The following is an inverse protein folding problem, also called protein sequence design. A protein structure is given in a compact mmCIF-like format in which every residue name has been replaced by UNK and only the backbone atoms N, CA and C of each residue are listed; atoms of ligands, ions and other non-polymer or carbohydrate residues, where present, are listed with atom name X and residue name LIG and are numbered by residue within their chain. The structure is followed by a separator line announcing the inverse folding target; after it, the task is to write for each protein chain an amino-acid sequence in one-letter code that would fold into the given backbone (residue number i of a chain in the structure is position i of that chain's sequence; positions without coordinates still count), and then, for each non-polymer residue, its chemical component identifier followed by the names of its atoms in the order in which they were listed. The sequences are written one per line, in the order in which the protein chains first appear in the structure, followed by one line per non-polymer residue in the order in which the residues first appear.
data_IF_793902092999
#
_entry.id   IF_793902092999
#
_cell.length_a   1.000
_cell.length_b   1.000
_cell.length_c   1.000
_cell.angle_alpha   90.00
_cell.angle_beta   90.00
_cell.angle_gamma   90.00
#
_symmetry.space_group_name_H-M   'P 1'
#
loop_
_entity.id
_entity.type
_entity.pdbx_description
1 polymer ?
#
# COMPACT_ATOMS: atom_id res chain seq x y z
N UNK A 1 61.01 -24.42 55.65
CA UNK A 1 59.74 -23.65 55.12
C UNK A 1 60.14 -23.59 53.51
N UNK A 2 58.75 -23.91 52.71
CA UNK A 2 58.50 -23.95 51.34
C UNK A 2 57.09 -24.22 51.52
N UNK A 3 56.56 -22.99 51.04
CA UNK A 3 54.62 -23.75 50.57
C UNK A 3 54.95 -24.06 48.96
N UNK A 4 54.18 -25.32 49.28
CA UNK A 4 53.95 -25.55 48.28
C UNK A 4 51.92 -24.60 47.68
N UNK A 5 52.40 -24.15 46.55
CA UNK A 5 51.11 -23.50 46.29
C UNK A 5 50.20 -24.81 44.87
N UNK A 6 48.98 -25.30 45.25
CA UNK A 6 48.32 -26.69 44.86
C UNK A 6 48.08 -26.19 43.16
N UNK A 7 48.27 -25.77 42.17
CA UNK A 7 47.54 -25.55 41.16
C UNK A 7 46.32 -26.58 41.06
N UNK A 8 45.20 -26.21 41.23
CA UNK A 8 43.74 -26.47 40.79
C UNK A 8 43.54 -26.69 39.06
N UNK A 9 44.05 -27.30 38.23
CA UNK A 9 43.69 -27.35 36.79
C UNK A 9 42.10 -27.21 36.55
N UNK A 10 41.56 -26.53 36.12
CA UNK A 10 40.24 -26.19 35.64
C UNK A 10 40.23 -26.81 34.17
N UNK A 11 39.92 -28.21 33.92
CA UNK A 11 39.39 -28.42 32.75
C UNK A 11 38.41 -28.06 32.10
N UNK A 12 38.33 -26.70 31.51
CA UNK A 12 37.22 -26.57 30.75
C UNK A 12 36.79 -27.77 29.21
N UNK A 13 36.41 -28.53 29.76
CA UNK A 13 35.25 -29.53 28.47
C UNK A 13 34.05 -29.05 27.81
N UNK A 14 34.97 -27.92 26.45
CA UNK A 14 33.81 -27.63 25.40
C UNK A 14 33.07 -28.75 25.13
N UNK A 15 32.41 -28.96 25.88
CA UNK A 15 31.03 -29.74 25.34
C UNK A 15 30.12 -28.60 24.05
N UNK A 16 30.46 -29.08 22.51
CA UNK A 16 30.04 -28.60 21.62
C UNK A 16 28.52 -29.11 21.87
N UNK A 17 27.81 -28.13 22.42
CA UNK A 17 25.88 -28.41 22.34
C UNK A 17 25.76 -28.00 20.29
N UNK A 18 25.46 -29.45 19.71
CA UNK A 18 24.88 -29.19 18.81
C UNK A 18 23.27 -29.00 19.00
N UNK A 19 23.39 -27.41 19.03
CA UNK A 19 21.77 -27.06 19.23
C UNK A 19 20.96 -27.42 17.57
N UNK A 20 20.17 -27.91 18.23
CA UNK A 20 19.17 -28.45 17.01
C UNK A 20 18.32 -26.73 17.09
N UNK A 21 18.21 -26.74 15.52
CA UNK A 21 17.78 -25.44 15.04
C UNK A 21 16.45 -25.76 15.49
N UNK A 22 15.89 -24.81 16.91
CA UNK A 22 14.53 -24.97 17.50
C UNK A 22 13.99 -24.19 16.33
N UNK A 23 12.10 -24.55 16.90
CA UNK A 23 11.80 -23.94 15.79
C UNK A 23 11.46 -22.54 16.01
N UNK A 24 12.16 -21.85 17.12
CA UNK A 24 12.18 -20.27 16.71
C UNK A 24 13.27 -20.10 16.09
N UNK A 25 14.26 -20.71 15.63
CA UNK A 25 15.09 -20.42 15.09
C UNK A 25 14.74 -20.54 13.67
N UNK A 26 14.19 -21.39 12.83
CA UNK A 26 13.33 -21.80 11.57
C UNK A 26 12.35 -20.02 11.46
N UNK A 27 11.62 -20.06 12.76
CA UNK A 27 10.27 -18.74 12.80
C UNK A 27 11.35 -17.46 12.86
N UNK A 28 12.94 -17.55 12.88
CA UNK A 28 13.53 -15.94 13.27
C UNK A 28 13.68 -15.93 11.77
N UNK A 29 14.41 -16.90 10.94
CA UNK A 29 14.87 -17.33 10.10
C UNK A 29 13.52 -16.49 8.50
N UNK A 30 12.08 -17.19 8.98
CA UNK A 30 11.12 -16.52 8.21
C UNK A 30 10.86 -15.35 8.36
N UNK A 31 11.38 -14.84 9.34
CA UNK A 31 10.87 -12.86 9.59
C UNK A 31 12.47 -12.55 9.60
N UNK A 32 13.41 -13.00 8.61
CA UNK A 32 14.55 -12.33 8.57
C UNK A 32 14.29 -11.66 7.03
N UNK A 33 13.55 -10.58 7.20
CA UNK A 33 14.31 -9.65 6.31
C UNK A 33 12.40 -8.28 6.20
N UNK A 34 12.11 -8.57 7.44
CA UNK A 34 11.11 -6.93 7.87
C UNK A 34 11.84 -5.98 8.44
N UNK A 35 12.03 -5.24 7.53
CA UNK A 35 12.15 -3.85 7.92
C UNK A 35 11.01 -3.03 9.27
N UNK A 36 11.77 -2.75 9.93
CA UNK A 36 10.71 -2.19 11.42
C UNK A 36 9.57 -2.21 11.51
N UNK A 37 9.17 -1.60 10.37
CA UNK A 37 7.35 -1.96 9.92
C UNK A 37 6.68 -2.35 9.33
N UNK A 38 7.46 -3.58 9.11
CA UNK A 38 6.67 -4.35 7.81
C UNK A 38 5.50 -5.53 8.32
N UNK A 39 4.53 -5.47 7.77
CA UNK A 39 3.61 -6.69 8.02
C UNK A 39 3.73 -7.91 7.14
N UNK A 40 4.17 -8.81 7.99
CA UNK A 40 4.00 -10.35 7.40
C UNK A 40 2.84 -11.04 6.82
N UNK A 41 2.74 -12.19 5.92
CA UNK A 41 1.83 -12.64 5.82
C UNK A 41 3.06 -14.46 6.34
N UNK A 42 2.42 -14.94 6.96
CA UNK A 42 2.62 -15.73 8.13
C UNK A 42 2.17 -17.26 7.58
N UNK A 43 2.60 -18.59 7.26
CA UNK A 43 1.53 -19.41 6.64
C UNK A 43 1.97 -20.89 7.99
N UNK A 44 0.76 -21.49 8.00
CA UNK A 44 1.47 -23.21 8.61
C UNK A 44 0.09 -24.13 8.70
N UNK A 45 0.29 -25.15 9.30
CA UNK A 45 -1.18 -26.15 9.01
C UNK A 45 -2.06 -26.31 9.66
N UNK A 46 -2.23 -25.41 10.84
CA UNK A 46 -3.10 -25.22 11.86
C UNK A 46 -3.30 -23.80 11.86
N UNK A 47 -4.17 -22.98 13.15
CA UNK A 47 -4.76 -22.37 13.75
C UNK A 47 -3.69 -21.42 14.43
N UNK A 48 -3.53 -19.86 14.28
CA UNK A 48 -1.75 -19.69 14.50
C UNK A 48 -2.29 -19.09 16.35
N UNK A 49 -1.00 -19.63 16.67
CA UNK A 49 -0.84 -19.53 17.99
C UNK A 49 -0.75 -17.88 18.27
N UNK A 50 -1.04 -17.56 19.93
CA UNK A 50 -0.71 -15.90 20.26
C UNK A 50 0.66 -15.38 20.16
N UNK A 51 1.55 -16.41 20.30
CA UNK A 51 3.08 -15.33 20.16
C UNK A 51 3.58 -15.71 18.65
N UNK A 52 2.50 -16.37 17.63
CA UNK A 52 3.06 -16.43 16.51
C UNK A 52 2.83 -15.02 15.66
N UNK A 53 4.00 -14.55 14.99
CA UNK A 53 3.42 -13.00 14.34
C UNK A 53 3.71 -11.72 15.07
N UNK A 54 3.92 -10.86 14.23
CA UNK A 54 3.65 -9.33 14.97
C UNK A 54 2.23 -8.56 14.99
N UNK A 55 1.83 -7.56 15.48
CA UNK A 55 1.15 -6.75 15.44
C UNK A 55 0.96 -6.50 13.90
N UNK A 56 -0.43 -6.53 13.66
CA UNK A 56 -0.50 -6.07 11.80
C UNK A 56 -0.52 -7.36 10.73
N UNK A 57 0.61 -8.23 11.41
CA UNK A 57 0.69 -9.41 10.41
C UNK A 57 -0.25 -10.68 9.88
N UNK A 58 -0.69 -11.41 9.36
CA UNK A 58 -1.79 -12.11 8.27
C UNK A 58 -0.94 -13.53 8.89
N UNK A 59 -2.00 -14.39 8.64
CA UNK A 59 -1.33 -15.96 8.85
C UNK A 59 -2.48 -16.45 7.82
N UNK A 60 -1.77 -17.51 6.99
CA UNK A 60 -2.49 -18.56 6.71
C UNK A 60 -2.48 -19.92 6.99
N UNK A 61 -3.83 -20.37 7.31
CA UNK A 61 -3.87 -22.11 7.99
C UNK A 61 -4.35 -22.45 6.77
N UNK A 62 -3.16 -23.21 6.39
CA UNK A 62 -3.38 -24.40 4.91
C UNK A 62 -4.24 -25.38 4.97
N UNK A 63 -4.01 -26.05 6.48
CA UNK A 63 -4.92 -27.28 6.33
C UNK A 63 -6.98 -26.79 6.60
N UNK A 64 -7.18 -25.42 7.11
CA UNK A 64 -8.12 -25.06 7.07
C UNK A 64 -8.43 -24.46 6.16
N UNK A 65 -7.72 -23.75 5.32
CA UNK A 65 -7.89 -22.58 3.81
C UNK A 65 -8.52 -21.19 4.88
N UNK A 66 -8.04 -21.00 5.80
CA UNK A 66 -8.54 -19.99 6.43
C UNK A 66 -7.60 -18.52 6.99
N UNK A 67 -7.52 -17.56 6.38
CA UNK A 67 -6.68 -16.18 6.85
C UNK A 67 -7.24 -15.51 7.80
N UNK A 68 -6.25 -15.16 8.67
CA UNK A 68 -6.25 -14.82 9.95
C UNK A 68 -5.80 -13.61 9.91
N UNK A 69 -6.06 -12.30 10.72
CA UNK A 69 -5.23 -11.12 10.61
C UNK A 69 -6.17 -9.63 10.28
N UNK A 70 -5.42 -8.58 10.04
CA UNK A 70 -4.46 -8.70 11.10
C UNK A 70 -4.73 -9.00 12.05
N UNK A 71 -3.17 -9.24 12.34
CA UNK A 71 -3.21 -9.58 14.11
C UNK A 71 -3.14 -7.92 15.48
N UNK A 72 -3.87 -8.40 16.06
CA UNK A 72 -4.03 -7.20 17.10
C UNK A 72 -3.33 -7.73 18.00
N UNK A 73 -3.61 -6.55 19.05
CA UNK A 73 -3.04 -6.62 20.64
C UNK A 73 -3.64 -7.89 21.64
N UNK A 74 -4.91 -8.29 21.01
CA UNK A 74 -5.31 -9.05 21.50
C UNK A 74 -5.98 -10.82 21.02
N UNK A 75 -4.70 -10.64 19.99
CA UNK A 75 -4.66 -11.77 18.82
C UNK A 75 -4.91 -11.70 17.24
N UNK A 76 -5.76 -12.52 17.01
CA UNK A 76 -5.39 -13.00 15.63
C UNK A 76 -6.95 -12.48 14.94
N UNK A 77 -7.79 -12.49 15.84
CA UNK A 77 -9.38 -12.42 15.65
C UNK A 77 -10.03 -13.45 15.13
N UNK A 78 -11.24 -13.23 14.36
CA UNK A 78 -11.89 -14.15 13.41
C UNK A 78 -11.29 -14.68 12.19
N UNK A 79 -11.24 -15.69 11.81
CA UNK A 79 -10.60 -15.91 10.48
C UNK A 79 -11.47 -15.55 9.37
N UNK A 80 -10.72 -15.35 8.10
CA UNK A 80 -11.93 -15.25 6.54
C UNK A 80 -11.50 -17.13 6.39
N UNK A 81 -12.18 -17.42 5.94
CA UNK A 81 -12.68 -18.90 5.61
C UNK A 81 -12.21 -18.33 3.74
N UNK A 82 -11.33 -19.14 3.10
CA UNK A 82 -11.50 -18.87 1.66
C UNK A 82 -11.58 -20.19 1.25
N UNK A 83 -12.14 -21.18 1.55
CA UNK A 83 -13.09 -22.10 0.87
C UNK A 83 -14.19 -21.98 0.56
N UNK A 84 -14.47 -22.04 -0.46
CA UNK A 84 -15.61 -21.87 -1.65
C UNK A 84 -16.60 -23.45 -0.44
N UNK A 85 -17.94 -22.99 -0.25
CA UNK A 85 -18.79 -24.19 0.22
C UNK A 85 -18.43 -25.08 -0.90
N UNK A 86 -18.37 -26.24 -0.44
CA UNK A 86 -18.68 -27.60 -1.34
C UNK A 86 -19.99 -27.81 -1.95
N UNK A 87 -19.83 -27.81 -2.93
CA UNK A 87 -20.81 -27.96 -3.86
C UNK A 87 -22.42 -29.02 -3.20
N UNK A 88 -23.55 -28.28 -3.62
CA UNK A 88 -24.82 -29.47 -3.16
C UNK A 88 -24.43 -30.88 -4.02
N UNK A 89 -23.97 -32.14 -2.50
CA UNK A 89 -24.59 -33.41 -3.14
C UNK A 89 -25.42 -33.86 -3.95
N UNK A 90 -25.37 -33.52 -5.01
CA UNK A 90 -26.40 -34.40 -6.36
C UNK A 90 -27.11 -35.29 -6.22
N UNK A 91 -28.52 -35.35 -5.97
CA UNK A 91 -29.07 -36.18 -6.09
C UNK A 91 -28.81 -37.51 -6.65
N UNK A 92 -29.11 -39.11 -5.82
CA UNK A 92 -28.87 -40.55 -6.09
C UNK A 92 -29.31 -40.68 -7.39
N UNK A 93 -28.74 -39.80 -8.56
CA UNK A 93 -29.96 -41.04 -9.26
C UNK A 93 -29.47 -42.52 -9.85
N UNK A 94 -30.01 -43.00 -10.88
CA UNK A 94 -30.15 -44.11 -11.05
C UNK A 94 -28.70 -44.59 -11.89
N UNK A 95 -28.41 -46.03 -11.57
CA UNK A 95 -26.98 -46.58 -12.25
C UNK A 95 -26.83 -45.88 -13.33
N UNK A 96 -26.11 -45.18 -13.53
CA UNK A 96 -25.69 -44.75 -14.76
C UNK A 96 -24.40 -44.10 -14.62
N UNK A 97 -23.57 -43.89 -16.08
CA UNK A 97 -22.18 -43.88 -15.91
C UNK A 97 -21.10 -43.17 -15.21
N UNK A 98 -19.90 -43.05 -14.98
CA UNK A 98 -19.13 -42.67 -13.70
C UNK A 98 -18.45 -41.02 -14.33
N UNK A 99 -19.37 -40.46 -13.42
CA UNK A 99 -19.25 -38.95 -12.80
C UNK A 99 -18.48 -38.65 -13.10
N UNK A 100 -17.88 -37.25 -13.95
CA UNK A 100 -16.73 -36.51 -14.21
C UNK A 100 -17.01 -36.06 -12.54
N UNK A 101 -15.54 -35.65 -11.75
CA UNK A 101 -15.27 -35.33 -10.78
C UNK A 101 -15.45 -33.45 -10.10
N UNK A 102 -16.56 -33.35 -9.21
CA UNK A 102 -16.98 -32.08 -9.43
C UNK A 102 -15.43 -30.75 -9.08
N UNK A 103 -16.11 -29.58 -9.65
CA UNK A 103 -14.48 -28.75 -9.60
C UNK A 103 -14.58 -28.54 -8.40
N UNK A 104 -13.28 -29.06 -7.90
CA UNK A 104 -12.33 -28.65 -6.73
C UNK A 104 -12.86 -26.91 -6.49
N UNK A 105 -13.33 -27.10 -5.34
CA UNK A 105 -14.30 -25.57 -4.85
C UNK A 105 -12.35 -24.56 -4.98
N UNK A 106 -13.09 -23.18 -4.65
CA UNK A 106 -12.29 -21.79 -4.27
C UNK A 106 -10.84 -22.22 -4.00
N UNK A 107 -9.42 -22.49 -3.96
CA UNK A 107 -8.32 -22.38 -3.61
C UNK A 107 -7.38 -21.16 -3.43
N UNK A 108 -6.89 -21.07 -2.70
CA UNK A 108 -5.76 -19.73 -2.58
C UNK A 108 -4.60 -20.64 -2.81
N UNK A 109 -4.07 -20.10 -3.94
CA UNK A 109 -2.52 -20.50 -4.19
C UNK A 109 -1.13 -19.23 -4.02
N UNK A 110 -0.53 -19.99 -3.51
CA UNK A 110 1.09 -19.78 -3.01
C UNK A 110 2.17 -19.52 -4.44
N UNK A 111 2.47 -17.67 -4.44
CA UNK A 111 3.42 -18.06 -5.34
C UNK A 111 4.81 -17.04 -5.04
N UNK A 112 5.19 -16.64 -5.80
CA UNK A 112 6.28 -15.62 -6.18
C UNK A 112 6.22 -14.70 -7.25
N UNK A 113 6.07 -13.48 -7.09
CA UNK A 113 5.76 -12.58 -8.73
C UNK A 113 3.93 -12.24 -8.59
N UNK A 114 3.79 -11.76 -9.59
CA UNK A 114 2.24 -11.52 -10.20
C UNK A 114 1.94 -13.11 -10.77
N UNK A 115 0.64 -13.80 -10.80
CA UNK A 115 0.73 -14.89 -11.23
C UNK A 115 0.29 -15.40 -13.03
N UNK A 116 0.44 -16.26 -13.60
CA UNK A 116 0.18 -16.07 -14.64
C UNK A 116 -1.26 -16.14 -15.11
N UNK A 117 -1.26 -16.09 -16.12
CA UNK A 117 -2.97 -16.39 -16.75
C UNK A 117 -3.26 -17.99 -16.43
N UNK A 118 -2.56 -18.83 -16.86
CA UNK A 118 -2.08 -20.34 -16.74
C UNK A 118 -2.40 -20.69 -14.92
N UNK A 119 -1.77 -20.15 -14.41
CA UNK A 119 -2.51 -20.66 -12.94
C UNK A 119 -3.63 -20.07 -12.46
N UNK A 120 -4.45 -21.51 -11.55
CA UNK A 120 -5.47 -21.54 -10.79
C UNK A 120 -6.86 -21.33 -12.03
N UNK A 121 -7.99 -21.79 -11.52
CA UNK A 121 -9.10 -21.61 -11.56
C UNK A 121 -9.84 -20.44 -11.69
N UNK A 122 -10.91 -20.08 -12.52
CA UNK A 122 -11.82 -19.12 -12.12
C UNK A 122 -12.40 -19.67 -10.95
N UNK A 123 -12.48 -17.99 -10.06
CA UNK A 123 -13.07 -18.32 -8.85
C UNK A 123 -11.72 -18.60 -7.28
N UNK A 124 -10.64 -18.94 -8.03
CA UNK A 124 -9.29 -19.34 -7.36
C UNK A 124 -9.00 -17.56 -6.82
N UNK A 125 -8.21 -17.76 -6.05
CA UNK A 125 -7.50 -16.70 -5.62
C UNK A 125 -5.48 -16.79 -5.32
N UNK A 126 -4.83 -16.05 -5.37
CA UNK A 126 -3.14 -15.85 -5.65
C UNK A 126 -2.61 -15.32 -4.41
N UNK A 127 -1.48 -15.23 -3.64
CA UNK A 127 -1.28 -14.83 -2.73
C UNK A 127 0.23 -14.99 -3.12
N UNK A 128 0.47 -13.44 -4.06
CA UNK A 128 2.47 -13.04 -3.81
C UNK A 128 3.06 -12.76 -2.41
N UNK A 129 4.06 -13.52 -2.26
CA UNK A 129 4.69 -13.88 -1.10
C UNK A 129 5.49 -12.70 -1.09
N UNK A 130 6.28 -12.83 -2.13
CA UNK A 130 7.84 -11.75 -2.63
C UNK A 130 6.62 -10.03 -2.09
N UNK A 131 6.01 -10.18 -2.67
CA UNK A 131 5.22 -8.64 -3.03
C UNK A 131 4.26 -8.25 -2.12
N UNK A 132 3.82 -9.41 -1.21
CA UNK A 132 2.56 -9.13 -0.41
C UNK A 132 1.46 -9.09 -1.14
N UNK A 133 1.34 -9.57 -2.51
CA UNK A 133 -0.03 -9.66 -2.94
C UNK A 133 -1.25 -10.40 -2.82
N UNK A 134 -2.09 -9.91 -2.47
CA UNK A 134 -3.50 -10.89 -3.12
C UNK A 134 -4.00 -10.47 -4.39
N UNK A 135 -4.02 -11.47 -5.18
CA UNK A 135 -4.93 -11.63 -6.64
C UNK A 135 -6.39 -12.79 -6.57
N UNK A 136 -7.19 -11.94 -7.17
CA UNK A 136 -8.36 -12.62 -7.50
C UNK A 136 -9.47 -11.80 -6.92
N UNK A 137 -11.05 -12.54 -7.52
CA UNK A 137 -11.15 -14.32 -7.38
C UNK A 137 -10.78 -14.17 -8.97
N UNK A 138 -10.13 -15.07 -9.80
CA UNK A 138 -9.56 -15.02 -10.76
C UNK A 138 -10.60 -15.18 -11.99
N UNK A 139 -10.85 -14.26 -12.83
CA UNK A 139 -11.98 -14.50 -13.82
C UNK A 139 -11.15 -14.80 -15.20
N UNK A 140 -12.58 -15.20 -16.27
CA UNK A 140 -12.26 -15.58 -17.45
C UNK A 140 -11.17 -14.50 -18.40
N UNK A 141 -10.88 -13.05 -17.48
CA UNK A 141 -10.16 -11.92 -18.27
C UNK A 141 -8.94 -11.93 -17.41
N UNK A 142 -8.50 -13.19 -16.43
CA UNK A 142 -7.57 -13.17 -15.34
C UNK A 142 -7.69 -12.90 -13.82
N UNK A 143 -6.47 -12.87 -13.45
CA UNK A 143 -5.81 -12.47 -12.32
C UNK A 143 -6.40 -10.68 -11.66
N UNK A 144 -6.63 -9.80 -12.35
CA UNK A 144 -6.67 -8.18 -12.37
C UNK A 144 -5.34 -8.09 -11.76
N UNK A 145 -5.62 -6.76 -11.17
CA UNK A 145 -3.95 -6.39 -10.86
C UNK A 145 -3.87 -6.30 -9.58
N UNK A 146 -4.01 -7.43 -8.85
CA UNK A 146 -4.37 -7.67 -7.13
C UNK A 146 -3.63 -6.44 -6.47
N UNK A 147 -4.28 -6.67 -5.08
CA UNK A 147 -4.22 -5.53 -3.74
C UNK A 147 -3.04 -6.13 -2.46
N UNK A 148 -1.99 -5.10 -2.90
CA UNK A 148 -1.21 -5.18 -1.50
C UNK A 148 -1.47 -5.53 -0.43
N UNK A 149 -1.34 -6.78 0.31
CA UNK A 149 -1.96 -7.57 1.88
C UNK A 149 -0.48 -6.77 2.46
N UNK A 150 -0.74 -5.14 3.38
CA UNK A 150 0.05 -5.32 4.12
C UNK A 150 1.23 -4.43 3.99
N UNK A 151 1.04 -2.64 4.28
CA UNK A 151 1.95 -2.25 4.59
C UNK A 151 1.69 -1.53 6.16
N UNK A 152 1.07 -1.96 7.18
CA UNK A 152 0.75 -1.28 8.28
C UNK A 152 -0.61 -0.37 8.58
N UNK A 153 -1.02 -0.55 7.26
CA UNK A 153 -1.90 0.23 6.87
C UNK A 153 -3.26 -0.33 6.89
N UNK A 154 -4.19 -0.22 7.50
CA UNK A 154 -5.65 -0.96 7.71
C UNK A 154 -6.19 -0.23 6.24
N UNK A 155 -6.49 -1.82 5.33
CA UNK A 155 -7.26 -0.83 3.86
C UNK A 155 -9.05 -1.31 4.54
N UNK A 156 -9.31 -0.13 4.29
CA UNK A 156 -11.01 0.29 4.80
C UNK A 156 -11.88 0.10 3.73
N UNK A 157 -10.83 -0.65 2.63
CA UNK A 157 -11.78 -1.34 1.11
C UNK A 157 -11.16 -2.61 0.72
N UNK A 158 -11.46 -3.54 0.76
CA UNK A 158 -11.58 -4.71 -0.28
C UNK A 158 -12.35 -4.59 -0.64
N UNK A 159 -11.58 -3.52 -2.28
CA UNK A 159 -12.32 -3.72 -3.29
C UNK A 159 -12.55 -2.18 -3.91
N UNK A 160 -11.38 -1.31 -3.04
CA UNK A 160 -11.35 0.06 -3.01
C UNK A 160 -10.24 0.30 -4.13
N UNK A 161 -10.71 2.16 -4.45
CA UNK A 161 -9.61 2.28 -5.54
C UNK A 161 -8.37 3.10 -4.96
N UNK A 162 -8.25 2.31 -3.96
CA UNK A 162 -6.96 3.18 -2.92
C UNK A 162 -6.70 2.84 -1.68
N UNK A 163 -5.31 2.75 -1.12
CA UNK A 163 -5.31 2.23 0.49
C UNK A 163 -5.34 4.00 1.29
N UNK A 164 -5.56 4.09 2.18
CA UNK A 164 -5.10 4.77 3.35
C UNK A 164 -4.82 3.94 4.38
N UNK A 165 -3.97 4.92 5.32
CA UNK A 165 -3.12 4.42 6.48
C UNK A 165 -4.63 4.24 7.47
N UNK A 166 -4.13 3.08 8.51
CA UNK A 166 -4.99 2.87 9.79
C UNK A 166 -5.79 4.12 10.33
N UNK A 167 -5.20 5.52 10.61
CA UNK A 167 -5.93 6.31 10.74
C UNK A 167 -7.06 6.88 9.72
N UNK A 168 -7.19 6.70 8.38
CA UNK A 168 -7.89 7.27 7.54
C UNK A 168 -7.20 8.49 7.02
N UNK A 169 -5.66 9.17 7.44
CA UNK A 169 -6.03 10.50 6.98
C UNK A 169 -3.95 10.34 5.94
N UNK A 170 -3.44 9.47 5.67
CA UNK A 170 -3.06 9.06 4.55
C UNK A 170 -3.22 8.37 3.64
N UNK A 171 -3.17 9.02 2.51
CA UNK A 171 -3.71 8.25 1.00
C UNK A 171 -2.28 7.65 0.99
N UNK A 172 -1.73 6.50 0.72
CA UNK A 172 -0.77 5.90 0.10
C UNK A 172 -0.68 5.67 -1.00
N UNK A 173 -1.94 5.19 -1.82
CA UNK A 173 -1.86 4.51 -3.35
C UNK A 173 -3.15 4.73 -3.85
N UNK A 174 -3.50 5.64 -4.92
CA UNK A 174 -4.92 4.65 -5.46
C UNK A 174 -4.15 4.20 -6.73
N UNK A 175 -5.49 3.22 -7.03
CA UNK A 175 -5.12 1.88 -8.42
C UNK A 175 -5.84 2.23 -9.38
N UNK A 176 -7.51 2.55 -9.11
CA UNK A 176 -8.61 2.66 -10.27
C UNK A 176 -7.98 3.68 -11.11
N UNK A 177 -7.29 3.22 -12.50
CA UNK A 177 -6.87 3.90 -13.60
C UNK A 177 -8.06 4.31 -14.46
N UNK A 178 -9.00 3.46 -14.38
CA UNK A 178 -10.52 3.51 -14.62
C UNK A 178 -11.29 5.14 -14.64
N UNK A 179 -11.11 5.97 -13.34
CA UNK A 179 -11.75 6.67 -12.78
C UNK A 179 -10.67 7.81 -12.86
N UNK A 180 -11.03 8.73 -13.95
CA UNK A 180 -10.15 10.02 -14.02
C UNK A 180 -10.40 11.28 -13.83
N UNK A 181 -11.43 11.02 -12.84
CA UNK A 181 -12.19 12.20 -12.35
C UNK A 181 -12.29 11.92 -10.79
N UNK A 182 -11.74 12.14 -10.30
CA UNK A 182 -11.61 11.93 -8.53
C UNK A 182 -12.13 13.21 -7.62
N UNK A 183 -13.03 13.24 -7.01
CA UNK A 183 -13.35 14.24 -5.75
C UNK A 183 -13.25 13.20 -4.48
N UNK A 184 -12.23 14.10 -3.84
CA UNK A 184 -11.97 13.28 -2.85
C UNK A 184 -12.84 14.06 -1.57
N UNK A 185 -13.49 15.48 -2.15
CA UNK A 185 -13.80 16.09 -0.66
C UNK A 185 -15.40 15.63 -0.65
N UNK A 186 -15.54 14.85 -1.34
CA UNK A 186 -17.34 14.30 -1.05
C UNK A 186 -17.02 12.69 -1.06
N UNK A 187 -15.95 12.24 -1.41
CA UNK A 187 -15.82 10.70 -0.39
C UNK A 187 -15.55 10.89 0.78
N UNK A 188 -16.38 9.82 1.64
CA UNK A 188 -16.83 10.23 3.03
C UNK A 188 -15.29 9.90 3.64
N UNK A 189 -14.32 8.93 3.32
CA UNK A 189 -13.18 8.38 3.55
C UNK A 189 -11.90 9.17 3.62
N UNK A 190 -11.99 9.68 2.48
CA UNK A 190 -11.14 11.10 1.51
C UNK A 190 -11.41 12.04 2.07
N UNK A 191 -12.18 12.58 2.16
CA UNK A 191 -12.25 14.01 2.93
C UNK A 191 -11.43 14.12 4.35
N UNK A 192 -11.16 13.23 4.93
CA UNK A 192 -10.22 12.67 6.20
C UNK A 192 -8.89 13.32 5.65
N UNK A 193 -8.05 12.88 4.75
CA UNK A 193 -7.23 12.68 4.01
C UNK A 193 -6.20 14.12 4.68
N UNK A 194 -5.23 13.80 5.44
CA UNK A 194 -4.49 15.20 5.57
C UNK A 194 -3.18 15.20 4.66
N UNK A 195 -2.45 14.22 4.57
CA UNK A 195 -1.90 13.29 3.77
C UNK A 195 -1.71 12.90 2.13
N UNK A 196 -0.92 13.34 1.37
CA UNK A 196 -1.17 12.58 0.05
C UNK A 196 0.32 12.07 -0.01
N UNK A 197 0.70 10.55 0.10
CA UNK A 197 2.17 10.29 -0.26
C UNK A 197 2.84 10.27 -1.44
N UNK A 198 3.92 9.90 -1.27
CA UNK A 198 4.64 9.76 -2.57
C UNK A 198 4.37 9.06 -3.34
N UNK A 199 4.11 9.33 -4.85
CA UNK A 199 3.88 9.02 -5.87
C UNK A 199 2.20 8.42 -5.66
N UNK A 200 1.27 8.51 -4.22
CA UNK A 200 -0.05 8.08 -4.52
C UNK A 200 -1.22 8.07 -5.76
N UNK A 201 -0.73 9.01 -6.30
CA UNK A 201 -1.48 8.98 -8.04
C UNK A 201 -0.80 9.05 -9.21
N UNK A 202 0.65 8.38 -8.82
CA UNK A 202 1.38 8.51 -10.69
C UNK A 202 0.77 7.77 -11.28
N UNK A 203 0.82 8.28 -12.42
CA UNK A 203 0.59 7.80 -13.71
C UNK A 203 -1.32 7.14 -13.90
N UNK A 204 -1.80 7.76 -13.73
CA UNK A 204 -3.32 7.07 -12.99
C UNK A 204 -4.54 7.87 -14.05
N UNK A 205 -3.89 8.39 -15.36
CA UNK A 205 -4.48 9.15 -16.33
C UNK A 205 -5.79 9.89 -15.76
N UNK A 206 -5.39 10.80 -14.66
CA UNK A 206 -6.42 11.67 -13.36
C UNK A 206 -6.61 12.82 -14.65
N UNK A 207 -7.97 13.04 -14.88
CA UNK A 207 -8.48 14.78 -15.97
C UNK A 207 -8.59 15.72 -14.47
N UNK A 208 -9.40 15.52 -13.71
CA UNK A 208 -9.79 16.45 -12.36
C UNK A 208 -9.62 15.65 -10.97
N UNK A 209 -9.16 16.58 -10.54
CA UNK A 209 -9.06 16.18 -8.82
C UNK A 209 -9.38 16.98 -7.83
N UNK A 210 -10.25 16.79 -7.12
CA UNK A 210 -10.78 17.71 -5.78
C UNK A 210 -9.76 17.07 -4.39
N UNK A 211 -9.53 17.97 -3.92
CA UNK A 211 -8.29 17.87 -2.78
C UNK A 211 -9.04 18.25 -1.47
N UNK A 212 -9.20 17.34 -0.46
CA UNK A 212 -10.19 17.68 0.80
C UNK A 212 -9.41 19.13 1.49
N UNK A 213 -10.57 20.03 1.79
CA UNK A 213 -10.05 21.34 2.70
C UNK A 213 -8.90 21.23 4.02
N UNK A 214 -8.76 20.07 4.37
CA UNK A 214 -7.78 19.65 5.63
C UNK A 214 -6.68 18.36 5.24
N UNK A 215 -6.22 19.14 4.03
CA UNK A 215 -4.77 18.48 3.26
C UNK A 215 -3.92 19.40 3.67
N UNK A 216 -2.62 18.75 4.25
CA UNK A 216 -1.51 19.43 4.78
C UNK A 216 -0.34 19.63 3.92
N UNK A 217 0.03 18.34 3.25
CA UNK A 217 0.53 17.47 2.66
C UNK A 217 0.77 16.86 1.41
N UNK A 218 1.06 17.49 0.46
CA UNK A 218 1.23 16.71 -0.86
C UNK A 218 2.77 15.54 -1.00
N UNK A 219 2.51 14.83 -1.51
CA UNK A 219 3.85 14.05 -1.46
C UNK A 219 5.16 14.32 -2.23
N UNK A 220 5.98 13.49 -2.78
CA UNK A 220 6.82 14.10 -3.51
C UNK A 220 5.74 13.07 -5.30
N UNK A 221 6.07 13.56 -6.25
CA UNK A 221 5.46 12.96 -7.83
C UNK A 221 4.11 12.34 -7.29
N UNK A 222 3.57 12.90 -6.13
CA UNK A 222 2.04 12.34 -5.93
C UNK A 222 1.13 12.41 -7.10
N UNK A 223 1.07 13.63 -8.18
CA UNK A 223 0.38 13.61 -9.26
C UNK A 223 1.04 13.56 -10.78
N UNK A 224 1.82 13.16 -10.28
CA UNK A 224 3.26 12.86 -11.65
C UNK A 224 2.28 12.13 -12.61
N UNK A 225 2.84 12.92 -13.82
CA UNK A 225 2.16 11.85 -15.37
C UNK A 225 0.81 11.60 -15.53
N UNK A 226 0.02 12.45 -14.82
CA UNK A 226 -1.55 12.52 -15.00
C UNK A 226 -2.02 13.70 -16.38
N UNK A 227 -3.09 13.60 -16.44
CA UNK A 227 -3.69 14.67 -17.37
C UNK A 227 -4.61 15.64 -16.62
N UNK A 228 -3.89 16.20 -16.02
CA UNK A 228 -4.45 17.77 -15.17
C UNK A 228 -4.30 18.85 -15.80
N UNK A 229 -5.01 19.74 -15.75
CA UNK A 229 -5.40 21.15 -16.87
C UNK A 229 -5.34 21.81 -15.49
N UNK A 230 -5.78 21.97 -14.64
CA UNK A 230 -6.00 22.63 -13.24
C UNK A 230 -5.84 22.31 -12.31
N UNK A 231 -5.46 22.36 -10.92
CA UNK A 231 -5.92 22.00 -9.75
C UNK A 231 -5.76 23.12 -8.60
N UNK A 232 -6.92 22.95 -7.41
CA UNK A 232 -7.18 23.76 -6.47
C UNK A 232 -6.10 23.06 -5.36
N UNK A 233 -5.47 23.65 -4.80
CA UNK A 233 -4.64 23.54 -3.82
C UNK A 233 -5.31 24.23 -2.27
N UNK A 234 -5.85 23.77 -1.14
CA UNK A 234 -6.50 24.10 -0.09
C UNK A 234 -5.99 25.12 0.55
N UNK A 235 -6.24 26.01 1.43
CA UNK A 235 -5.18 26.96 2.65
C UNK A 235 -4.26 26.21 3.58
N UNK A 236 -4.76 24.64 3.94
CA UNK A 236 -4.30 24.37 4.94
C UNK A 236 -2.72 23.29 4.40
N UNK A 237 -2.60 23.41 3.24
CA UNK A 237 -1.34 23.06 2.68
C UNK A 237 0.19 23.68 2.80
N UNK A 238 1.01 22.97 3.63
CA UNK A 238 2.25 23.54 4.06
C UNK A 238 3.49 22.77 3.29
N UNK A 239 3.39 21.86 2.19
CA UNK A 239 4.54 21.46 1.52
C UNK A 239 4.13 20.70 0.62
N UNK A 240 4.57 20.66 -0.49
CA UNK A 240 4.76 20.29 -1.81
C UNK A 240 5.59 19.52 -2.39
N UNK A 241 5.41 18.26 -2.58
CA UNK A 241 6.90 17.65 -2.69
C UNK A 241 7.81 17.61 -4.61
N UNK A 242 8.37 17.52 -4.37
CA UNK A 242 9.04 17.59 -6.22
C UNK A 242 8.58 16.82 -7.01
N UNK A 243 8.29 17.60 -8.18
CA UNK A 243 7.79 16.67 -8.97
C UNK A 243 6.07 16.43 -8.89
N UNK A 244 5.61 17.08 -8.13
CA UNK A 244 4.18 16.54 -7.25
C UNK A 244 3.28 16.59 -8.71
N UNK A 245 3.52 17.73 -9.46
CA UNK A 245 2.53 17.91 -10.71
C UNK A 245 2.76 17.68 -11.91
N UNK A 246 4.14 17.83 -12.04
CA UNK A 246 5.41 17.10 -13.36
C UNK A 246 5.18 16.75 -13.89
N UNK A 247 4.98 16.50 -15.12
CA UNK A 247 5.28 15.18 -16.46
C UNK A 247 5.92 15.60 -17.22
N UNK A 248 7.05 14.19 -17.45
CA UNK A 248 8.27 14.28 -18.84
C UNK A 248 7.68 13.47 -20.07
N UNK A 249 5.88 13.55 -20.64
CA UNK A 249 5.44 13.60 -21.54
C UNK A 249 4.74 14.57 -21.99
N UNK A 250 4.95 14.78 -23.38
CA UNK A 250 4.05 15.69 -23.73
C UNK A 250 3.22 16.30 -24.02
N UNK A 251 2.22 15.03 -23.87
CA UNK A 251 0.34 14.99 -23.85
C UNK A 251 0.36 14.95 -21.63
N UNK A 252 1.00 14.80 -21.24
CA UNK A 252 0.59 14.48 -19.67
C UNK A 252 0.64 15.60 -18.60
N UNK A 253 0.09 16.18 -17.68
CA UNK A 253 -0.33 17.42 -16.98
C UNK A 253 0.19 18.56 -17.50
N UNK A 254 -0.74 18.96 -18.38
CA UNK A 254 -1.15 20.07 -19.10
C UNK A 254 -1.23 21.25 -18.30
N UNK A 255 -1.23 21.54 -17.07
CA UNK A 255 -1.26 22.42 -16.35
C UNK A 255 -1.51 24.10 -16.86
N UNK A 256 -2.05 24.25 -17.22
CA UNK A 256 -2.08 25.74 -17.37
C UNK A 256 -2.79 27.02 -16.07
N UNK A 257 -3.16 25.85 -15.07
CA UNK A 257 -3.55 26.68 -13.62
C UNK A 257 -3.56 26.13 -13.02
N UNK A 258 -3.13 26.75 -11.67
CA UNK A 258 -2.65 26.08 -10.32
C UNK A 258 -3.11 27.45 -9.67
N UNK A 259 -4.54 26.59 -8.38
CA UNK A 259 -4.80 28.22 -7.41
C UNK A 259 -4.19 27.75 -6.15
N UNK A 260 -4.11 28.39 -5.19
CA UNK A 260 -3.53 28.35 -4.18
C UNK A 260 -4.08 29.10 -3.03
N UNK A 261 -5.13 28.26 -2.04
CA UNK A 261 -5.42 29.48 -1.13
C UNK A 261 -4.68 29.62 -0.14
N UNK A 262 -3.44 29.06 0.09
CA UNK A 262 -2.82 29.07 1.32
C UNK A 262 -2.32 30.98 1.42
N UNK A 263 -2.51 31.72 2.21
CA UNK A 263 -1.96 32.96 2.70
C UNK A 263 -0.11 32.97 2.83
N UNK A 264 0.44 31.91 3.68
CA UNK A 264 1.82 31.56 3.67
C UNK A 264 2.12 30.77 2.29
N UNK A 265 3.07 30.84 1.34
CA UNK A 265 3.84 29.94 0.41
C UNK A 265 3.95 28.54 1.34
N UNK A 266 3.50 27.65 0.98
CA UNK A 266 3.62 26.43 1.11
C UNK A 266 5.41 25.94 0.84
N UNK A 267 6.42 25.12 1.87
CA UNK A 267 7.54 24.37 1.01
C UNK A 267 7.13 24.10 -0.60
N UNK A 268 7.85 24.03 -1.10
CA UNK A 268 7.97 23.41 -2.31
C UNK A 268 9.28 22.80 -2.36
N UNK A 269 10.08 22.21 -3.25
CA UNK A 269 11.55 21.74 -3.61
C UNK A 269 12.20 22.65 -4.87
N UNK A 270 12.69 22.85 -4.92
CA UNK A 270 13.43 23.86 -5.47
C UNK A 270 13.64 22.98 -7.67
N UNK A 271 13.42 21.93 -7.30
CA UNK A 271 13.31 21.58 -8.49
C UNK A 271 11.54 21.31 -8.71
N UNK A 272 11.23 20.90 -10.03
CA UNK A 272 10.14 21.14 -10.92
C UNK A 272 8.70 21.11 -10.40
N UNK A 273 8.47 21.64 -9.15
CA UNK A 273 6.81 20.80 -8.19
C UNK A 273 5.71 20.86 -9.37
N UNK A 274 5.33 21.72 -10.61
CA UNK A 274 4.65 21.88 -11.42
C UNK A 274 4.88 21.51 -13.01
N UNK A 275 6.34 21.34 -13.11
CA UNK A 275 6.79 21.75 -14.34
C UNK A 275 7.04 23.17 -14.78
N UNK A 276 7.70 23.31 -15.71
CA UNK A 276 8.08 24.68 -16.73
C UNK A 276 7.65 24.99 -18.12
N UNK A 277 6.30 25.36 -17.82
CA UNK A 277 5.12 25.61 -19.21
C UNK A 277 5.12 26.94 -19.00
N UNK A 278 5.03 27.64 -20.40
CA UNK A 278 4.89 29.00 -20.63
C UNK A 278 4.16 29.50 -20.33
N UNK A 279 2.75 28.25 -20.36
CA UNK A 279 1.30 28.59 -20.49
C UNK A 279 0.96 28.63 -19.01
N UNK A 280 1.63 28.24 -17.90
CA UNK A 280 1.08 28.05 -16.72
C UNK A 280 1.02 29.17 -15.93
N UNK A 281 -0.18 29.52 -14.88
CA UNK A 281 -0.45 30.71 -14.31
C UNK A 281 -0.83 30.16 -12.61
N UNK A 282 -0.07 30.67 -12.07
CA UNK A 282 -0.55 30.54 -10.33
C UNK A 282 -1.10 31.53 -9.70
N UNK A 283 -2.46 31.05 -8.98
CA UNK A 283 -3.01 32.31 -8.46
C UNK A 283 -3.19 32.06 -7.50
N UNK A 284 -2.56 32.89 -5.98
CA UNK A 284 -2.45 33.09 -5.01
C UNK A 284 -3.09 34.11 -4.29
N UNK A 285 -3.53 34.30 -3.02
CA UNK A 285 -4.30 35.33 -2.16
C UNK A 285 -3.29 36.72 -2.71
N UNK A 286 -4.43 37.84 -2.92
CA UNK A 286 -3.41 39.02 -3.73
C UNK A 286 -2.85 39.43 -2.53
N UNK A 287 -2.94 39.41 -1.18
CA UNK A 287 -2.28 39.97 -0.31
C UNK A 287 -0.78 38.99 -0.24
N UNK A 288 -0.69 38.25 -0.08
CA UNK A 288 0.59 36.55 -0.32
C UNK A 288 1.32 36.97 -1.46
N UNK A 289 0.46 37.69 -2.82
CA UNK A 289 1.72 37.57 -4.27
C UNK A 289 3.23 37.53 -3.81
N UNK A 290 3.63 38.88 -3.22
CA UNK A 290 4.65 39.28 -2.83
C UNK A 290 5.73 38.26 -2.69
N UNK A 291 4.71 37.29 -1.02
CA UNK A 291 5.45 36.49 -0.30
C UNK A 291 6.00 35.43 -1.16
N UNK A 292 5.00 34.65 -1.95
CA UNK A 292 5.15 33.74 -3.04
C UNK A 292 6.60 34.38 -4.03
N UNK A 293 6.46 35.16 -4.55
CA UNK A 293 7.78 35.75 -5.68
C UNK A 293 8.89 35.10 -4.87
N UNK A 294 8.80 35.87 -3.80
CA UNK A 294 10.14 35.89 -2.84
C UNK A 294 10.76 34.54 -1.88
N UNK A 295 9.74 33.72 -2.22
CA UNK A 295 10.06 32.36 -1.05
C UNK A 295 11.17 31.82 -1.78
N UNK A 296 11.58 30.85 -1.10
CA UNK A 296 12.42 29.54 -1.77
C UNK A 296 11.66 28.61 -2.50
N UNK A 297 12.10 28.42 -3.23
CA UNK A 297 11.43 27.56 -4.84
C UNK A 297 10.57 28.26 -5.57
N UNK A 298 9.76 28.83 -4.63
CA UNK A 298 9.02 29.72 -5.98
C UNK A 298 9.03 30.85 -6.26
N UNK A 299 10.35 31.06 -6.54
CA UNK A 299 11.09 32.54 -6.88
C UNK A 299 11.34 31.99 -8.77
N UNK A 300 11.14 30.28 -9.00
CA UNK A 300 11.17 29.97 -10.40
C UNK A 300 10.19 29.81 -11.35
N UNK A 301 8.72 30.72 -10.35
CA UNK A 301 7.79 30.59 -10.78
C UNK A 301 7.13 32.11 -10.87
N UNK A 302 8.36 33.33 -10.18
CA UNK A 302 7.60 34.74 -9.68
C UNK A 302 6.73 35.51 -11.15
N UNK A 303 7.49 34.96 -12.17
CA UNK A 303 6.40 35.55 -13.50
C UNK A 303 5.38 34.77 -13.88
N UNK A 304 5.04 33.86 -13.12
CA UNK A 304 3.90 32.97 -13.44
C UNK A 304 3.13 33.04 -12.42
N UNK A 305 3.16 33.98 -11.27
CA UNK A 305 2.29 33.92 -9.89
C UNK A 305 1.28 35.61 -9.72
N UNK A 306 -0.11 35.39 -10.34
CA UNK A 306 -0.94 36.18 -10.33
C UNK A 306 -2.12 36.28 -8.83
N UNK A 307 -2.65 37.41 -7.93
CA UNK A 307 -3.66 37.11 -7.57
C UNK A 307 -4.74 36.34 -7.66
N UNK A 308 -5.12 35.78 -6.81
CA UNK A 308 -6.52 35.43 -6.58
C UNK A 308 -7.69 36.48 -7.59
N UNK A 309 -8.80 36.57 -8.54
CA UNK A 309 -9.61 37.41 -9.02
C UNK A 309 -10.74 37.29 -8.00
#
# INVERSE_FOLDING_TARGET
MKKQILALGLIFTLSVAVTNCSREDAQKAINGINGKDGTAILSGESTPALNVGNIGDYYFDKSTQKLYGPKKADGWGKPVTLKGADGEKGNDGAKGEKREKGNDGTQIIPGIGAPTPSIGNNGDWYIDTKNKKLYGPKTQNGWGDGFILGNGGSVSSLGGDYILDKSGVILFKWYNSEITDVDMQSDPELKNVTIIANEAFRNRSLKSIVLPNNLTKIGKEAFYNNYLTSVTIPSSVTSIGAGAFESNRPASNRLTSVTIHAVNPPTIDEETTFGYKSSLKIYVPAQSVNAYKTAKGWRRYADKIFPIQ
#
